data_IF_230422566096
#
_entry.id   IF_230422566096
#
_cell.length_a   1.000
_cell.length_b   1.000
_cell.length_c   1.000
_cell.angle_alpha   90.00
_cell.angle_beta   90.00
_cell.angle_gamma   90.00
#
_symmetry.space_group_name_H-M   'P 1'
#
loop_
_entity.id
_entity.type
_entity.pdbx_description
1 polymer ?
#
# COMPACT_ATOMS: atom_id res chain seq x y z
N UNK A 1 -47.39 51.00 -6.74
CA UNK A 1 -46.47 51.10 -7.70
C UNK A 1 -44.59 50.29 -6.66
N UNK A 2 -45.38 50.32 -5.63
CA UNK A 2 -43.97 49.62 -4.24
C UNK A 2 -44.31 47.84 -3.93
N UNK A 3 -45.00 47.47 -4.51
CA UNK A 3 -45.92 45.88 -3.74
C UNK A 3 -44.54 44.70 -4.73
N UNK A 4 -44.46 45.13 -6.00
CA UNK A 4 -43.76 44.17 -7.40
C UNK A 4 -42.11 44.45 -6.61
N UNK A 5 -41.54 45.05 -6.21
CA UNK A 5 -40.31 45.78 -5.78
C UNK A 5 -39.74 44.49 -4.49
N UNK A 6 -40.67 45.23 -3.73
CA UNK A 6 -40.27 44.43 -2.31
C UNK A 6 -40.26 42.66 -2.66
N UNK A 7 -41.39 42.34 -3.19
CA UNK A 7 -41.30 41.01 -3.65
C UNK A 7 -39.76 40.67 -4.04
N UNK A 8 -39.89 40.98 -5.60
CA UNK A 8 -38.57 40.74 -6.01
C UNK A 8 -37.39 40.58 -5.29
N UNK A 9 -36.84 41.18 -4.23
CA UNK A 9 -36.00 41.87 -3.39
C UNK A 9 -35.57 40.53 -1.89
N UNK A 10 -36.81 40.25 -1.90
CA UNK A 10 -36.61 39.15 -1.10
C UNK A 10 -36.49 38.19 -1.68
N UNK A 11 -36.80 37.50 -3.36
CA UNK A 11 -36.73 36.69 -3.74
C UNK A 11 -35.27 36.17 -3.96
N UNK A 12 -35.27 37.48 -4.09
CA UNK A 12 -33.08 37.33 -4.73
C UNK A 12 -32.56 37.16 -3.47
N UNK A 13 -33.01 37.25 -2.57
CA UNK A 13 -32.50 37.02 -1.19
C UNK A 13 -32.10 35.86 -0.66
N UNK A 14 -33.45 35.31 -1.17
CA UNK A 14 -33.66 33.50 -0.82
C UNK A 14 -33.00 32.67 -1.64
N UNK A 15 -32.63 32.93 -3.10
CA UNK A 15 -31.90 32.50 -3.55
C UNK A 15 -30.22 32.29 -3.39
N UNK A 16 -29.74 33.37 -2.97
CA UNK A 16 -28.44 33.90 -2.72
C UNK A 16 -28.30 33.03 -1.39
N UNK A 17 -29.26 32.68 -0.50
CA UNK A 17 -29.23 32.10 0.94
C UNK A 17 -28.69 30.30 0.20
N UNK A 18 -29.70 29.76 0.02
CA UNK A 18 -29.98 28.81 -0.87
C UNK A 18 -28.24 28.56 -1.33
N UNK A 19 -28.06 29.17 -2.66
CA UNK A 19 -26.73 29.16 -3.50
C UNK A 19 -24.97 28.95 -2.33
N UNK A 20 -25.50 29.94 -1.13
CA UNK A 20 -24.30 30.11 -0.36
C UNK A 20 -24.23 28.83 0.58
N UNK A 21 -25.91 28.36 1.18
CA UNK A 21 -25.66 27.01 1.49
C UNK A 21 -24.93 25.61 1.09
N UNK A 22 -25.44 26.00 -0.44
CA UNK A 22 -24.82 24.48 -0.94
C UNK A 22 -23.69 24.47 -1.44
N UNK A 23 -23.22 25.85 -1.57
CA UNK A 23 -21.16 25.92 -1.76
C UNK A 23 -21.16 25.49 -0.37
N UNK A 24 -21.63 25.71 0.96
CA UNK A 24 -20.77 25.14 2.38
C UNK A 24 -21.41 24.15 2.31
N UNK A 25 -22.38 23.34 2.05
CA UNK A 25 -22.62 22.03 1.93
C UNK A 25 -21.50 21.41 1.36
N UNK A 26 -20.92 21.66 -0.10
CA UNK A 26 -19.97 20.92 -0.90
C UNK A 26 -18.64 21.44 -0.72
N UNK A 27 -18.35 22.12 -0.19
CA UNK A 27 -17.13 22.88 0.38
C UNK A 27 -16.84 21.75 1.98
N UNK A 28 -17.60 21.44 2.28
CA UNK A 28 -18.00 20.50 3.28
C UNK A 28 -17.59 18.94 2.93
N UNK A 29 -17.86 18.83 1.96
CA UNK A 29 -17.68 17.10 1.68
C UNK A 29 -16.27 17.00 0.90
N UNK A 30 -15.61 17.79 1.01
CA UNK A 30 -14.23 17.10 0.74
C UNK A 30 -13.99 15.72 1.95
N UNK A 31 -14.09 14.84 1.68
CA UNK A 31 -14.30 13.47 2.30
C UNK A 31 -12.53 13.29 2.05
N UNK A 32 -11.68 13.51 3.24
CA UNK A 32 -10.37 13.58 2.89
C UNK A 32 -10.27 11.99 3.42
N UNK A 33 -10.16 11.03 1.91
CA UNK A 33 -9.64 9.76 2.15
C UNK A 33 -8.20 9.36 2.74
N UNK A 34 -8.08 9.79 3.75
CA UNK A 34 -6.61 9.71 4.42
C UNK A 34 -6.17 8.64 3.79
N UNK A 35 -5.16 9.14 2.61
CA UNK A 35 -4.05 8.70 2.37
C UNK A 35 -3.24 7.51 3.21
N UNK A 36 -3.14 6.31 2.93
CA UNK A 36 -2.25 5.80 4.02
C UNK A 36 -1.17 6.06 3.18
N UNK A 37 0.01 6.04 4.04
CA UNK A 37 1.31 6.37 3.91
C UNK A 37 2.29 5.37 4.36
N UNK A 38 3.64 5.24 4.48
CA UNK A 38 4.03 4.63 5.37
C UNK A 38 4.81 5.65 5.95
N UNK A 39 5.22 5.68 7.51
CA UNK A 39 5.29 6.34 8.77
C UNK A 39 7.02 6.28 8.01
N UNK A 40 7.34 7.93 8.52
CA UNK A 40 9.11 8.15 8.33
C UNK A 40 9.86 6.85 9.22
N UNK A 41 9.27 5.72 10.47
CA UNK A 41 9.81 5.50 10.76
C UNK A 41 9.93 3.83 10.27
N UNK A 42 8.85 3.53 9.07
CA UNK A 42 9.61 2.11 8.10
C UNK A 42 9.77 2.85 7.21
N UNK A 43 9.93 3.92 6.25
CA UNK A 43 11.04 4.78 5.69
C UNK A 43 11.94 4.56 5.78
N UNK A 44 12.29 4.88 6.72
CA UNK A 44 13.86 4.89 7.18
C UNK A 44 14.45 3.45 8.16
N UNK A 45 14.10 2.38 7.95
CA UNK A 45 14.17 1.08 8.38
C UNK A 45 15.41 0.36 7.06
N UNK A 46 16.06 -0.29 7.98
CA UNK A 46 16.84 -0.66 6.56
C UNK A 46 16.95 -2.27 6.74
N UNK A 47 16.45 -2.53 5.99
CA UNK A 47 16.94 -4.02 5.04
C UNK A 47 17.83 -4.30 4.19
N UNK A 48 18.51 -5.76 4.36
CA UNK A 48 19.05 -5.98 3.89
C UNK A 48 19.03 -6.56 2.17
N UNK A 49 19.88 -6.50 1.12
CA UNK A 49 19.76 -6.87 0.09
C UNK A 49 20.27 -8.17 0.24
N UNK A 50 20.02 -8.78 -0.98
CA UNK A 50 20.23 -10.19 -1.23
C UNK A 50 22.73 -10.33 -1.33
N UNK A 51 22.84 -9.50 -1.19
CA UNK A 51 24.51 -9.39 -0.85
C UNK A 51 24.59 -9.00 0.67
N UNK A 52 23.60 -8.50 1.42
CA UNK A 52 24.14 -8.39 2.50
C UNK A 52 23.82 -6.76 2.94
N UNK A 53 23.68 -5.88 2.16
CA UNK A 53 24.20 -4.54 1.94
C UNK A 53 23.26 -4.02 2.28
N UNK A 54 22.45 -3.10 3.32
CA UNK A 54 21.77 -2.15 3.61
C UNK A 54 21.54 -1.41 3.06
N UNK A 55 19.85 -0.71 3.22
CA UNK A 55 19.15 0.22 2.45
C UNK A 55 17.84 0.30 2.57
N UNK A 56 17.65 1.60 2.51
CA UNK A 56 15.84 1.70 3.32
C UNK A 56 15.38 1.44 3.20
N UNK A 57 14.09 1.33 3.77
CA UNK A 57 12.62 1.00 2.75
C UNK A 57 12.20 2.31 1.90
N UNK A 58 12.69 3.13 2.05
CA UNK A 58 12.30 5.00 1.02
C UNK A 58 13.44 4.30 0.08
N UNK A 59 14.24 4.09 -0.35
CA UNK A 59 15.45 3.98 -1.47
C UNK A 59 14.61 2.96 -2.20
N UNK A 60 14.24 1.54 -1.35
CA UNK A 60 13.66 0.66 -2.30
C UNK A 60 12.68 1.18 -3.02
N UNK A 61 11.54 1.66 -2.59
CA UNK A 61 10.12 2.32 -2.94
C UNK A 61 10.32 3.36 -4.31
N UNK A 62 11.69 4.31 -3.89
CA UNK A 62 12.32 5.20 -4.86
C UNK A 62 13.11 4.10 -5.95
N UNK A 63 13.14 3.32 -6.15
CA UNK A 63 13.62 2.13 -7.46
C UNK A 63 12.55 2.19 -8.06
N UNK A 64 12.05 2.32 -7.87
CA UNK A 64 10.75 1.53 -8.69
C UNK A 64 9.75 2.40 -8.47
N UNK A 65 9.69 3.81 -8.61
CA UNK A 65 8.99 4.72 -8.03
C UNK A 65 8.09 4.61 -10.19
N UNK A 66 6.93 4.84 -9.89
CA UNK A 66 5.93 5.02 -11.31
C UNK A 66 5.42 3.72 -11.30
N UNK A 67 5.99 2.67 -10.74
CA UNK A 67 5.23 1.84 -10.92
C UNK A 67 4.58 1.15 -9.32
N UNK A 68 3.42 -0.16 -10.30
CA UNK A 68 2.55 -0.54 -8.66
C UNK A 68 3.37 -1.49 -8.14
N UNK A 69 3.35 -1.55 -7.09
CA UNK A 69 4.34 -2.50 -5.72
C UNK A 69 3.36 -3.43 -5.66
N UNK A 70 3.43 -4.89 -5.61
CA UNK A 70 3.00 -5.98 -4.19
C UNK A 70 3.63 -6.18 -4.04
N UNK A 71 3.41 -5.92 -2.61
CA UNK A 71 4.57 -6.35 -1.05
C UNK A 71 3.90 -7.37 -0.44
N UNK A 72 5.02 -8.90 -0.64
CA UNK A 72 5.03 -10.16 0.25
C UNK A 72 5.74 -9.88 1.25
N UNK A 73 5.14 -9.42 2.71
CA UNK A 73 5.52 -10.00 4.07
C UNK A 73 5.29 -11.10 4.39
N UNK A 74 6.46 -11.98 4.08
CA UNK A 74 6.75 -13.14 4.27
C UNK A 74 7.72 -14.35 5.18
N UNK A 75 7.85 -15.08 4.98
CA UNK A 75 8.93 -16.16 5.30
C UNK A 75 9.08 -17.48 5.17
N UNK A 76 10.39 -18.16 5.16
CA UNK A 76 10.90 -19.89 4.62
C UNK A 76 9.80 -20.57 5.80
N UNK A 77 9.55 -20.62 6.77
CA UNK A 77 9.26 -21.41 7.93
C UNK A 77 7.51 -20.94 8.07
N UNK A 78 6.75 -20.16 6.98
CA UNK A 78 5.44 -19.81 6.98
C UNK A 78 5.04 -20.36 6.24
N UNK A 79 3.94 -21.55 6.56
CA UNK A 79 3.00 -22.57 6.22
C UNK A 79 2.32 -21.89 4.76
N UNK A 80 1.64 -21.03 5.69
CA UNK A 80 0.65 -20.16 4.95
C UNK A 80 1.55 -18.79 3.63
N UNK A 81 2.86 -18.87 4.40
CA UNK A 81 3.29 -17.96 2.85
C UNK A 81 3.92 -18.50 1.80
N UNK A 82 4.50 -19.92 2.04
CA UNK A 82 4.57 -20.97 1.18
C UNK A 82 3.92 -21.09 0.33
N UNK A 83 2.56 -21.45 0.79
CA UNK A 83 1.39 -21.93 -0.26
C UNK A 83 1.06 -21.00 -0.57
N UNK A 84 0.88 -19.24 -0.80
CA UNK A 84 0.66 -18.41 -1.15
C UNK A 84 2.07 -18.10 -2.08
N UNK A 85 3.12 -18.37 -2.23
CA UNK A 85 4.10 -18.15 -3.67
C UNK A 85 3.25 -18.67 -4.73
N UNK A 86 2.89 -19.77 -5.01
CA UNK A 86 2.35 -20.44 -5.90
C UNK A 86 0.72 -20.00 -6.75
N UNK A 87 0.33 -18.93 -5.94
CA UNK A 87 -0.89 -17.94 -6.48
C UNK A 87 0.16 -16.43 -6.90
N UNK A 88 1.19 -16.10 -6.30
CA UNK A 88 1.37 -14.73 -6.17
C UNK A 88 2.54 -14.86 -8.26
N UNK A 89 3.28 -16.25 -7.74
CA UNK A 89 3.82 -16.60 -9.58
C UNK A 89 2.27 -16.70 -10.33
N UNK A 90 1.12 -16.74 -10.30
CA UNK A 90 0.01 -16.64 -10.94
C UNK A 90 -0.31 -15.39 -11.19
N UNK A 91 0.20 -14.47 -10.34
CA UNK A 91 -0.12 -13.17 -10.91
C UNK A 91 1.00 -12.53 -11.25
N UNK A 92 2.26 -12.76 -11.28
CA UNK A 92 3.45 -12.37 -11.73
C UNK A 92 3.16 -12.89 -13.40
N UNK A 93 2.86 -14.27 -13.33
CA UNK A 93 2.66 -14.20 -15.13
C UNK A 93 1.59 -13.37 -16.33
N UNK A 94 0.46 -13.10 -15.44
CA UNK A 94 -0.65 -12.22 -15.76
C UNK A 94 -0.37 -10.36 -16.08
N UNK A 95 0.60 -10.54 -15.33
CA UNK A 95 1.18 -8.63 -14.61
C UNK A 95 2.29 -8.43 -14.77
N UNK A 96 2.73 -7.72 -15.78
CA UNK A 96 4.53 -8.38 -16.16
C UNK A 96 4.63 -6.61 -15.62
N UNK A 97 3.88 -5.62 -15.13
CA UNK A 97 4.29 -3.94 -15.25
C UNK A 97 4.35 -3.83 -13.51
N UNK A 98 3.61 -4.77 -12.60
CA UNK A 98 3.69 -4.34 -11.09
C UNK A 98 4.68 -5.10 -10.64
N UNK A 99 5.70 -4.23 -10.18
CA UNK A 99 6.92 -4.96 -9.18
C UNK A 99 6.75 -5.83 -8.26
N UNK A 100 7.21 -6.97 -8.00
CA UNK A 100 6.75 -7.90 -7.13
C UNK A 100 7.92 -7.99 -6.05
N UNK A 101 7.74 -7.55 -4.95
CA UNK A 101 8.51 -7.00 -3.59
C UNK A 101 8.46 -7.74 -2.05
N UNK A 102 9.72 -9.18 -2.20
CA UNK A 102 9.45 -10.23 -1.12
C UNK A 102 10.13 -9.38 0.11
N UNK A 103 9.40 -9.32 0.93
CA UNK A 103 10.12 -9.28 2.49
C UNK A 103 9.99 -10.05 3.52
N UNK A 104 11.07 -10.04 3.84
CA UNK A 104 11.74 -11.46 4.83
C UNK A 104 11.55 -11.01 6.16
N UNK A 105 10.67 -12.39 7.10
CA UNK A 105 10.92 -12.12 8.23
C UNK A 105 11.85 -13.56 8.76
N UNK A 106 12.50 -14.31 8.10
CA UNK A 106 13.29 -15.70 8.23
C UNK A 106 14.40 -15.16 9.42
N UNK A 107 14.10 -16.60 10.31
CA UNK A 107 14.91 -16.06 11.36
C UNK A 107 16.61 -15.75 10.61
N UNK A 108 17.07 -15.70 9.76
CA UNK A 108 18.41 -15.54 9.52
C UNK A 108 18.63 -15.19 7.84
N UNK A 109 19.55 -14.55 6.81
CA UNK A 109 19.68 -14.29 6.34
C UNK A 109 20.21 -15.93 5.04
N UNK A 110 20.94 -16.34 5.50
CA UNK A 110 20.90 -17.85 5.35
C UNK A 110 19.80 -19.03 4.77
N UNK A 111 18.83 -18.73 6.15
CA UNK A 111 17.25 -19.53 5.63
C UNK A 111 16.91 -18.58 4.77
N UNK A 112 16.64 -16.96 5.05
CA UNK A 112 16.20 -16.54 3.60
C UNK A 112 16.48 -17.00 1.96
N UNK A 113 17.91 -16.93 1.85
CA UNK A 113 17.99 -16.90 0.57
C UNK A 113 17.97 -18.77 0.19
N UNK A 114 18.10 -19.36 1.14
CA UNK A 114 17.92 -21.13 0.58
C UNK A 114 15.99 -21.06 0.58
N UNK A 115 15.59 -20.48 1.35
CA UNK A 115 13.80 -20.39 0.86
C UNK A 115 13.68 -19.91 -0.41
N UNK A 116 14.03 -18.15 -0.84
CA UNK A 116 14.19 -18.22 -2.15
C UNK A 116 14.53 -19.15 -3.74
N UNK A 117 15.33 -20.01 -3.04
CA UNK A 117 15.71 -20.48 -3.93
C UNK A 117 14.98 -22.03 -4.47
N UNK A 118 14.88 -22.40 -2.81
CA UNK A 118 14.14 -23.71 -2.80
C UNK A 118 12.68 -23.47 -3.05
N UNK A 119 12.42 -22.04 -3.44
CA UNK A 119 10.83 -22.12 -3.36
C UNK A 119 10.26 -21.02 -5.31
N UNK A 120 12.08 -21.61 -5.67
CA UNK A 120 11.85 -20.36 -7.18
C UNK A 120 11.69 -19.43 -6.96
N UNK A 121 11.65 -18.73 -6.14
CA UNK A 121 10.26 -17.39 -6.10
C UNK A 121 11.31 -15.89 -6.76
N UNK A 122 10.62 -15.45 -8.19
CA UNK A 122 11.38 -14.24 -8.98
C UNK A 122 10.51 -13.06 -8.06
N UNK A 123 11.54 -11.86 -8.53
CA UNK A 123 10.94 -10.88 -7.87
C UNK A 123 12.15 -10.40 -7.50
N UNK A 124 11.51 -8.54 -6.43
CA UNK A 124 12.91 -8.44 -5.62
C UNK A 124 12.93 -8.67 -4.28
N UNK A 125 13.83 -9.02 -3.43
CA UNK A 125 13.97 -9.71 -2.09
C UNK A 125 14.47 -8.74 -1.36
N UNK A 126 14.42 -8.58 -0.13
CA UNK A 126 14.78 -8.15 0.94
C UNK A 126 14.74 -9.07 2.34
N UNK A 127 15.78 -8.63 3.13
CA UNK A 127 15.08 -9.18 4.49
C UNK A 127 15.30 -8.33 5.59
N UNK A 128 14.25 -7.73 6.63
CA UNK A 128 14.05 -7.47 7.23
C UNK A 128 14.96 -7.96 9.25
N UNK A 129 16.04 -7.39 8.49
CA UNK A 129 16.60 -7.00 9.94
C UNK A 129 16.50 -6.68 11.05
N UNK A 130 15.77 -5.87 11.10
CA UNK A 130 15.28 -5.38 12.52
C UNK A 130 14.32 -6.11 13.12
N UNK A 131 13.80 -7.19 12.13
CA UNK A 131 12.29 -8.51 12.66
C UNK A 131 11.26 -7.56 13.23
N UNK A 132 10.40 -8.43 13.84
CA UNK A 132 8.97 -8.12 13.84
C UNK A 132 8.75 -6.68 15.14
N UNK A 133 10.02 -6.76 15.91
CA UNK A 133 9.89 -5.52 16.44
C UNK A 133 10.82 -4.29 16.10
N UNK A 134 10.77 -4.05 14.69
CA UNK A 134 11.78 -3.01 14.10
C UNK A 134 10.47 -2.29 13.80
N UNK A 135 11.16 -1.18 13.54
CA UNK A 135 10.42 0.31 12.71
C UNK A 135 9.62 0.08 11.45
N UNK A 136 9.81 -1.09 10.71
CA UNK A 136 9.13 -1.27 9.65
C UNK A 136 7.85 -1.97 9.83
N UNK A 137 8.31 -3.07 10.69
CA UNK A 137 6.81 -3.79 11.34
C UNK A 137 6.21 -3.09 12.01
N UNK A 138 6.41 -2.79 13.55
CA UNK A 138 6.11 -2.38 14.11
C UNK A 138 5.02 -1.01 13.51
N UNK A 139 5.42 0.10 12.12
CA UNK A 139 4.53 1.07 12.08
C UNK A 139 3.37 0.50 11.30
N UNK A 140 3.45 -0.58 10.91
CA UNK A 140 2.43 -1.29 10.04
C UNK A 140 1.52 -1.67 10.93
N UNK A 141 1.29 -1.82 12.19
CA UNK A 141 0.76 -2.62 13.47
C UNK A 141 0.92 -4.22 12.51
N UNK A 142 2.02 -4.92 12.21
CA UNK A 142 2.13 -6.27 11.34
C UNK A 142 1.78 -7.40 12.56
N UNK A 143 0.60 -7.80 12.63
CA UNK A 143 0.49 -8.92 13.83
C UNK A 143 0.18 -10.58 12.89
N UNK A 144 0.65 -10.25 11.90
CA UNK A 144 0.49 -11.94 10.69
C UNK A 144 1.25 -11.44 9.51
N UNK A 145 1.67 -13.00 9.01
CA UNK A 145 1.91 -13.12 7.64
C UNK A 145 1.25 -14.17 6.93
N UNK A 146 1.44 -14.72 5.95
CA UNK A 146 1.60 -13.43 4.75
C UNK A 146 1.01 -12.04 5.01
N UNK A 147 1.60 -11.21 4.94
CA UNK A 147 0.77 -9.64 4.35
C UNK A 147 1.22 -9.71 3.24
N UNK A 148 0.25 -8.91 2.49
CA UNK A 148 0.12 -8.30 1.09
C UNK A 148 -0.44 -7.35 1.25
N UNK A 149 0.35 -6.14 0.58
CA UNK A 149 0.05 -4.47 0.30
C UNK A 149 0.39 -4.10 -1.15
N UNK A 150 -0.83 -3.08 -1.98
CA UNK A 150 -0.23 -2.86 -2.73
C UNK A 150 0.37 -1.48 -3.07
N UNK A 151 0.96 -0.50 -3.21
CA UNK A 151 1.81 0.77 -3.58
C UNK A 151 1.46 0.90 -5.02
N UNK A 152 0.65 2.04 -4.99
CA UNK A 152 0.65 2.89 -6.77
C UNK A 152 1.76 3.79 -7.24
N UNK A 153 1.80 3.72 -8.12
CA UNK A 153 3.11 4.60 -8.80
C UNK A 153 3.25 6.05 -8.59
N UNK A 154 2.15 6.18 -7.47
CA UNK A 154 2.74 7.72 -6.80
C UNK A 154 3.07 7.68 -5.34
N UNK A 155 3.37 6.09 -5.32
CA UNK A 155 4.07 5.67 -3.67
C UNK A 155 2.70 5.84 -2.56
N UNK A 156 1.76 5.63 -2.92
CA UNK A 156 0.51 5.75 -1.64
C UNK A 156 -0.50 3.76 -1.75
N UNK A 157 -0.26 3.71 -0.59
CA UNK A 157 -0.76 2.84 -0.26
C UNK A 157 -2.20 2.21 -0.60
N UNK A 158 -2.84 1.47 -1.45
CA UNK A 158 -3.51 1.28 -2.15
C UNK A 158 -4.67 0.16 -1.51
N UNK A 159 -4.03 -1.14 -1.32
CA UNK A 159 -4.41 -2.13 0.11
C UNK A 159 -3.32 -2.25 0.85
N UNK A 160 -3.68 -1.88 2.24
CA UNK A 160 -3.37 -2.34 3.00
C UNK A 160 -2.76 -3.51 3.71
N UNK A 161 -4.06 -3.89 3.90
CA UNK A 161 -3.83 -6.03 4.38
C UNK A 161 -4.24 -6.77 3.52
N UNK A 162 -3.86 -7.31 3.25
CA UNK A 162 -4.18 -8.63 2.37
C UNK A 162 -3.36 -9.75 3.20
N UNK A 163 -4.31 -10.99 3.48
CA UNK A 163 -3.45 -11.91 4.17
C UNK A 163 -3.26 -13.20 3.36
N UNK A 164 -3.93 -13.47 2.03
CA UNK A 164 -4.30 -14.13 1.21
C UNK A 164 -3.81 -13.48 -0.10
N UNK A 165 -3.30 -14.53 -1.17
CA UNK A 165 -2.75 -14.11 -1.98
C UNK A 165 -3.50 -13.70 -3.29
N UNK A 166 -4.60 -14.50 -2.92
CA UNK A 166 -5.87 -14.32 -3.92
C UNK A 166 -6.98 -13.49 -3.73
N UNK A 167 -6.61 -12.70 -2.91
CA UNK A 167 -7.56 -11.92 -2.38
C UNK A 167 -8.15 -11.09 -3.64
N UNK A 168 -9.01 -10.84 -3.91
CA UNK A 168 -9.60 -10.31 -4.98
C UNK A 168 -9.20 -8.80 -5.27
N UNK A 169 -9.21 -8.38 -3.63
CA UNK A 169 -8.86 -6.80 -3.87
C UNK A 169 -7.47 -6.76 -4.60
N UNK A 170 -6.41 -7.63 -4.40
CA UNK A 170 -5.23 -7.51 -4.96
C UNK A 170 -5.31 -7.16 -6.41
N UNK A 171 -5.61 -8.00 -7.22
CA UNK A 171 -6.14 -7.99 -8.64
C UNK A 171 -6.98 -6.39 -9.36
N UNK A 172 -7.78 -6.30 -8.15
CA UNK A 172 -8.91 -5.53 -8.45
C UNK A 172 -7.95 -3.60 -8.46
N UNK A 173 -6.60 -3.36 -7.87
CA UNK A 173 -6.01 -2.30 -7.92
C UNK A 173 -4.92 -2.25 -8.11
N UNK A 174 -4.46 -3.91 -8.36
CA UNK A 174 -3.29 -3.52 -9.34
C UNK A 174 -3.76 -3.45 -10.68
N UNK A 175 -4.87 -3.54 -11.96
CA UNK A 175 -6.39 -3.04 -12.72
C UNK A 175 -6.68 -2.04 -12.93
N UNK A 176 -6.84 -1.53 -11.83
CA UNK A 176 -7.12 -0.27 -11.89
C UNK A 176 -5.60 0.84 -12.56
#
# INVERSE_FOLDING_TARGET
>A
MNSYLLKYNTQDNFIKKILFLIILFFSXCSLNAQEISFSAKALNDXLLTNKEVEITFSEILDLHKGKNILIDIWAGWCSDCVKGISKVKKIQKNDKNTVFLFLSLDKSTEKWQKSIKALNIEGEHYYIASGWKGDFCSSLNLDWIPRYMVVNPEGKITLYKAIKADDKRISKVLNN
#
